data_IF_038476958038
#
_entry.id   IF_038476958038
#
_cell.length_a   1.000
_cell.length_b   1.000
_cell.length_c   1.000
_cell.angle_alpha   90.00
_cell.angle_beta   90.00
_cell.angle_gamma   90.00
#
_symmetry.space_group_name_H-M   'P 1'
#
loop_
_entity.id
_entity.type
_entity.pdbx_description
1 polymer ?
#
# COMPACT_ATOMS: atom_id res chain seq x y z
N UNK A 1 21.03 6.21 -1.79
CA UNK A 1 20.81 5.06 -1.95
C UNK A 1 19.37 4.84 -1.87
N UNK A 2 18.30 5.29 -2.70
CA UNK A 2 17.22 5.62 -3.42
C UNK A 2 16.29 4.72 -3.80
N UNK A 3 15.53 4.36 -3.13
CA UNK A 3 14.05 3.39 -4.36
C UNK A 3 13.91 4.06 -5.31
N UNK A 4 13.59 3.08 -6.21
CA UNK A 4 13.59 2.83 -7.91
C UNK A 4 12.07 3.04 -8.14
N UNK A 5 10.99 2.68 -7.35
CA UNK A 5 9.76 2.11 -7.47
C UNK A 5 8.73 2.73 -5.95
N UNK A 6 7.83 3.87 -6.44
CA UNK A 6 7.26 4.10 -5.25
C UNK A 6 6.45 3.01 -3.70
N UNK A 7 6.32 2.99 -2.55
CA UNK A 7 5.89 2.81 -2.45
C UNK A 7 4.44 3.16 -1.05
N UNK A 8 3.71 2.25 -1.80
CA UNK A 8 2.14 2.94 -1.27
C UNK A 8 1.19 1.89 -0.62
N UNK A 9 0.70 2.82 0.42
CA UNK A 9 -0.05 2.31 1.68
C UNK A 9 -1.67 2.09 0.93
N UNK A 10 -1.98 1.08 0.93
CA UNK A 10 -3.78 0.57 0.70
C UNK A 10 -4.43 0.31 1.91
N UNK A 11 -5.53 1.24 2.19
CA UNK A 11 -5.93 1.57 3.97
C UNK A 11 -7.56 1.84 3.39
N UNK A 12 -8.21 1.60 4.29
CA UNK A 12 -9.71 1.58 4.31
C UNK A 12 -10.11 0.44 5.27
N UNK A 13 -11.65 0.66 5.90
CA UNK A 13 -12.20 -0.32 6.19
C UNK A 13 -12.13 -1.85 5.95
N UNK A 14 -12.46 -2.63 6.28
CA UNK A 14 -11.82 -4.37 5.84
C UNK A 14 -13.35 -4.38 5.24
N UNK A 15 -13.26 -4.92 3.85
CA UNK A 15 -14.59 -4.67 3.01
C UNK A 15 -14.58 -3.74 1.77
N UNK A 16 -13.54 -2.57 1.81
CA UNK A 16 -13.66 -1.80 0.69
C UNK A 16 -13.34 -2.04 -0.42
N UNK A 17 -12.17 -2.70 -0.02
CA UNK A 17 -11.50 -3.76 -1.70
C UNK A 17 -10.05 -3.44 -1.62
N UNK A 18 -9.24 -3.30 -0.78
CA UNK A 18 -7.53 -3.16 -0.69
C UNK A 18 -6.91 -4.20 -1.40
N UNK A 19 -7.06 -5.37 -1.18
CA UNK A 19 -6.59 -6.46 -1.51
C UNK A 19 -6.72 -7.40 -2.91
N UNK A 20 -8.52 -6.66 -3.40
CA UNK A 20 -8.76 -6.58 -4.83
C UNK A 20 -7.53 -5.39 -5.60
N UNK A 21 -7.91 -4.24 -5.33
CA UNK A 21 -7.03 -3.56 -6.30
C UNK A 21 -5.23 -3.98 -6.42
N UNK A 22 -5.06 -4.25 -5.25
CA UNK A 22 -3.19 -5.03 -5.24
C UNK A 22 -3.42 -5.86 -5.97
N UNK A 23 -4.11 -6.78 -5.82
CA UNK A 23 -4.29 -7.73 -7.18
C UNK A 23 -4.04 -7.16 -8.76
N UNK A 24 -5.16 -6.82 -8.96
CA UNK A 24 -5.62 -6.15 -10.17
C UNK A 24 -4.31 -5.16 -10.45
N UNK A 25 -3.76 -4.43 -9.26
CA UNK A 25 -2.90 -3.07 -9.86
C UNK A 25 -1.14 -3.77 -10.32
N UNK A 26 -0.89 -5.15 -9.83
CA UNK A 26 0.22 -5.64 -10.16
C UNK A 26 0.47 -6.28 -11.07
N UNK A 27 -0.53 -7.12 -12.23
CA UNK A 27 0.10 -7.25 -13.46
C UNK A 27 0.27 -6.14 -14.55
N UNK A 28 0.14 -4.79 -14.47
CA UNK A 28 0.10 -3.51 -15.33
C UNK A 28 1.99 -2.99 -14.93
N UNK A 29 2.74 -3.99 -13.93
CA UNK A 29 4.03 -3.99 -14.02
C UNK A 29 4.80 -5.16 -13.99
N UNK A 30 5.26 -5.49 -14.87
CA UNK A 30 5.62 -6.84 -15.14
C UNK A 30 7.21 -6.50 -14.96
N UNK A 31 8.49 -7.60 -14.03
CA UNK A 31 9.37 -7.64 -13.82
C UNK A 31 9.88 -7.10 -15.82
N UNK A 32 11.31 -5.96 -15.13
CA UNK A 32 12.01 -6.18 -16.55
C UNK A 32 13.04 -7.29 -17.36
N UNK A 33 13.35 -8.36 -16.64
CA UNK A 33 14.10 -9.25 -16.93
C UNK A 33 13.19 -10.30 -16.58
N UNK A 34 12.98 -11.18 -17.67
CA UNK A 34 12.74 -12.52 -17.02
C UNK A 34 13.81 -13.81 -16.68
N UNK A 35 14.47 -13.40 -15.25
CA UNK A 35 15.37 -14.04 -15.00
C UNK A 35 14.60 -15.44 -14.20
N UNK A 36 15.16 -16.38 -14.52
CA UNK A 36 13.92 -17.39 -14.49
C UNK A 36 13.62 -18.06 -12.70
N UNK A 37 13.76 -17.41 -11.92
CA UNK A 37 14.07 -18.10 -10.77
C UNK A 37 12.80 -16.99 -9.46
N UNK A 38 12.37 -15.69 -10.18
CA UNK A 38 11.63 -14.86 -9.48
C UNK A 38 9.97 -15.69 -9.52
N UNK A 39 9.32 -15.66 -8.48
CA UNK A 39 8.50 -16.23 -8.23
C UNK A 39 7.31 -15.14 -8.43
N UNK A 40 7.49 -14.00 -8.31
CA UNK A 40 6.83 -12.49 -8.56
C UNK A 40 6.61 -12.53 -10.22
N UNK A 41 5.55 -11.94 -10.09
CA UNK A 41 4.87 -11.75 -11.66
C UNK A 41 4.74 -9.91 -11.67
N UNK A 42 5.03 -8.89 -10.89
CA UNK A 42 5.45 -8.26 -10.43
C UNK A 42 6.64 -7.23 -10.10
N UNK A 43 6.91 -6.20 -10.21
CA UNK A 43 8.08 -5.29 -9.97
C UNK A 43 7.84 -5.23 -8.23
N UNK A 44 6.70 -5.08 -8.34
CA UNK A 44 6.04 -4.53 -6.77
C UNK A 44 5.79 -5.75 -5.88
N UNK A 45 5.75 -5.69 -4.70
CA UNK A 45 5.77 -6.57 -3.31
C UNK A 45 4.18 -5.98 -2.41
N UNK A 46 3.48 -7.25 -2.90
CA UNK A 46 2.18 -7.05 -2.10
C UNK A 46 2.41 -7.56 -0.87
N UNK A 47 1.65 -6.58 0.48
CA UNK A 47 2.38 -7.00 1.65
C UNK A 47 0.83 -7.37 2.20
N UNK A 48 0.29 -7.79 2.11
CA UNK A 48 -1.03 -8.03 2.57
C UNK A 48 -0.48 -8.60 4.74
N UNK A 49 -0.59 -7.58 5.31
CA UNK A 49 -0.71 -7.58 6.65
C UNK A 49 -1.32 -8.56 7.38
N UNK A 50 -2.07 -8.83 7.50
CA UNK A 50 -2.80 -9.95 8.38
C UNK A 50 -1.98 -11.37 8.03
N UNK A 51 -1.96 -11.65 6.46
CA UNK A 51 -1.38 -12.80 5.99
C UNK A 51 -0.17 -12.95 6.19
N UNK A 52 0.96 -11.79 6.07
CA UNK A 52 2.36 -11.57 6.63
C UNK A 52 2.67 -12.08 7.76
N UNK A 53 2.14 -11.03 8.92
CA UNK A 53 1.85 -11.26 10.14
C UNK A 53 2.08 -12.88 10.26
N UNK A 54 0.88 -13.50 10.43
CA UNK A 54 0.94 -15.43 10.68
C UNK A 54 1.95 -15.46 9.94
N UNK A 55 2.07 -15.42 8.16
CA UNK A 55 3.48 -16.71 7.95
C UNK A 55 4.88 -16.04 8.49
N UNK A 56 5.17 -14.91 9.26
CA UNK A 56 6.21 -14.63 10.28
C UNK A 56 6.39 -14.66 11.15
N UNK A 57 5.10 -15.14 12.48
CA UNK A 57 5.23 -15.95 13.98
C UNK A 57 4.94 -14.22 13.85
N UNK A 58 4.67 -13.10 13.66
CA UNK A 58 4.01 -11.53 14.54
C UNK A 58 2.75 -11.55 15.00
N UNK A 59 2.42 -12.40 14.97
CA UNK A 59 1.09 -12.55 15.93
C UNK A 59 0.92 -12.91 17.15
N UNK A 60 0.63 -11.69 17.93
CA UNK A 60 0.66 -11.54 19.36
C UNK A 60 -0.78 -12.39 19.96
N UNK A 61 -1.21 -11.79 21.31
CA UNK A 61 -2.13 -13.05 21.64
C UNK A 61 -3.21 -12.54 21.08
N UNK A 62 -3.89 -13.79 21.03
CA UNK A 62 -5.80 -13.35 20.52
C UNK A 62 -6.47 -11.95 21.30
N UNK A 63 -7.30 -11.42 21.04
CA UNK A 63 -7.99 -10.42 21.48
C UNK A 63 -9.47 -11.50 21.23
N UNK A 64 -10.06 -11.99 22.16
CA UNK A 64 -11.41 -12.27 22.62
C UNK A 64 -12.54 -11.61 22.27
N UNK A 65 -12.41 -10.08 22.41
CA UNK A 65 -13.11 -8.68 21.78
C UNK A 65 -13.47 -8.88 20.91
N UNK A 66 -12.33 -8.59 20.24
CA UNK A 66 -12.07 -7.96 18.63
C UNK A 66 -12.08 -9.25 17.33
N UNK A 67 -12.16 -10.15 18.44
CA UNK A 67 -12.22 -11.50 17.22
C UNK A 67 -11.01 -11.72 16.47
N UNK A 68 -9.73 -11.29 17.01
CA UNK A 68 -9.01 -10.68 16.08
C UNK A 68 -6.78 -10.86 16.96
N UNK A 69 -5.92 -11.24 16.15
CA UNK A 69 -4.98 -11.34 16.67
C UNK A 69 -3.87 -9.65 16.34
N UNK A 70 -3.69 -9.43 17.59
CA UNK A 70 -2.79 -7.93 17.73
C UNK A 70 -1.53 -8.44 16.97
N UNK A 71 -1.10 -7.81 16.18
CA UNK A 71 0.26 -8.28 15.35
C UNK A 71 1.55 -7.17 15.80
N UNK A 72 2.68 -7.46 15.77
CA UNK A 72 4.04 -7.14 16.54
C UNK A 72 4.02 -6.26 15.17
N UNK A 73 4.16 -5.07 15.73
CA UNK A 73 3.95 -3.84 14.93
C UNK A 73 5.68 -3.42 14.53
N UNK A 74 6.86 -3.15 15.77
CA UNK A 74 7.71 -3.78 15.77
C UNK A 74 8.57 -4.35 15.13
N UNK A 75 8.31 -5.82 14.76
CA UNK A 75 9.07 -6.62 14.18
C UNK A 75 8.39 -7.19 12.95
N UNK A 76 7.48 -6.44 12.42
CA UNK A 76 6.63 -6.17 11.46
C UNK A 76 7.71 -4.83 10.26
N UNK A 77 8.11 -3.87 11.17
CA UNK A 77 8.97 -2.89 10.45
C UNK A 77 10.26 -3.69 10.36
N UNK A 78 10.93 -4.19 11.78
CA UNK A 78 12.32 -4.34 11.19
C UNK A 78 12.27 -5.12 10.01
N UNK A 79 11.23 -6.18 10.00
CA UNK A 79 11.09 -7.47 8.49
C UNK A 79 11.13 -6.25 7.39
N UNK A 80 10.44 -5.41 7.24
CA UNK A 80 10.26 -4.60 6.09
C UNK A 80 11.17 -3.37 5.66
N UNK A 81 11.73 -3.14 6.60
CA UNK A 81 12.58 -1.55 6.94
C UNK A 81 14.10 -2.43 5.54
N UNK A 82 14.03 -3.39 5.02
CA UNK A 82 15.23 -3.92 4.54
C UNK A 82 14.74 -3.73 2.55
N UNK A 83 13.66 -4.08 2.92
CA UNK A 83 12.92 -3.44 1.45
C UNK A 83 11.98 -2.13 1.14
N UNK A 84 12.10 -1.68 2.33
CA UNK A 84 11.63 -0.19 2.24
C UNK A 84 12.32 0.67 1.14
N UNK A 85 13.77 0.71 0.59
CA UNK A 85 14.17 1.39 0.29
C UNK A 85 14.54 2.92 1.11
N UNK A 86 14.18 3.14 2.37
CA UNK A 86 14.44 4.58 3.02
C UNK A 86 13.46 5.59 2.74
N UNK A 87 13.97 6.35 1.71
CA UNK A 87 14.01 7.73 1.67
C UNK A 87 13.65 7.73 -0.13
N UNK A 88 12.56 8.42 -0.33
CA UNK A 88 12.31 8.70 -1.89
C UNK A 88 13.18 9.65 -2.41
N UNK A 89 13.96 9.46 -4.01
CA UNK A 89 14.49 9.91 -4.58
C UNK A 89 13.50 11.27 -4.49
N UNK A 90 14.51 12.59 -4.33
CA UNK A 90 13.97 13.67 -4.91
C UNK A 90 13.64 14.16 -6.55
N UNK A 91 12.67 14.58 -6.56
CA UNK A 91 12.52 14.98 -8.01
C UNK A 91 13.51 16.03 -9.08
N UNK A 92 13.36 15.82 -10.36
CA UNK A 92 14.42 16.18 -11.00
C UNK A 92 14.19 17.49 -10.56
N UNK A 93 13.57 18.39 -10.53
CA UNK A 93 13.58 19.55 -10.91
C UNK A 93 13.82 20.24 -9.46
N UNK A 94 13.52 19.33 -8.55
CA UNK A 94 14.17 20.22 -6.80
C UNK A 94 15.28 20.99 -7.51
N UNK A 95 14.93 22.26 -6.05
CA UNK A 95 16.27 23.15 -6.15
C UNK A 95 17.87 22.90 -5.49
N UNK A 96 17.73 21.04 -4.82
CA UNK A 96 18.83 21.04 -4.30
C UNK A 96 19.68 20.04 -5.10
N UNK A 97 21.12 21.14 -5.22
CA UNK A 97 21.98 21.13 -6.26
C UNK A 97 22.57 19.25 -6.11
N UNK A 98 22.51 19.02 -4.44
CA UNK A 98 23.49 17.82 -4.14
C UNK A 98 22.55 16.39 -4.41
N UNK A 99 20.94 16.53 -4.73
CA UNK A 99 20.04 15.43 -5.39
C UNK A 99 20.02 15.05 -6.50
N UNK A 100 20.66 16.16 -7.47
CA UNK A 100 20.77 16.20 -8.55
C UNK A 100 22.27 15.36 -9.57
N UNK A 101 22.64 15.21 -8.76
CA UNK A 101 24.04 14.34 -8.38
C UNK A 101 23.78 13.19 -8.16
N UNK A 102 23.05 12.56 -7.18
CA UNK A 102 22.65 11.69 -6.76
C UNK A 102 21.40 10.76 -8.02
N UNK A 103 20.43 11.43 -8.70
CA UNK A 103 19.53 10.96 -9.62
C UNK A 103 19.99 11.01 -11.08
N UNK A 104 21.22 11.56 -11.11
CA UNK A 104 21.92 11.09 -12.49
C UNK A 104 23.32 10.20 -12.57
N UNK A 105 23.52 9.43 -11.41
CA UNK A 105 24.51 8.58 -11.87
C UNK A 105 23.57 7.07 -11.88
N UNK A 106 23.63 6.85 -13.05
CA UNK A 106 23.53 5.59 -13.72
C UNK A 106 21.97 4.76 -13.52
N UNK A 107 21.59 3.78 -14.64
CA UNK A 107 20.64 3.51 -14.81
C UNK A 107 20.13 2.32 -13.75
N UNK A 108 18.87 2.33 -12.93
CA UNK A 108 18.77 1.51 -12.22
C UNK A 108 19.67 0.16 -11.83
N UNK A 109 20.25 -0.49 -11.05
CA UNK A 109 20.85 -1.51 -10.48
C UNK A 109 19.81 -2.72 -10.36
N UNK A 110 19.91 -4.12 -10.89
CA UNK A 110 19.76 -5.31 -9.98
C UNK A 110 18.77 -4.89 -8.60
N UNK A 111 20.11 -4.12 -7.74
CA UNK A 111 19.89 -3.74 -6.03
C UNK A 111 18.89 -2.97 -5.57
N UNK A 112 18.96 -1.73 -7.01
CA UNK A 112 17.98 -0.75 -7.21
C UNK A 112 16.81 -1.08 -6.98
N UNK A 113 16.33 -2.05 -7.78
CA UNK A 113 15.04 -3.09 -8.20
C UNK A 113 14.46 -3.88 -7.25
N UNK A 114 15.29 -4.50 -6.07
CA UNK A 114 15.26 -5.02 -5.05
C UNK A 114 14.16 -3.86 -4.03
N UNK A 115 14.56 -2.61 -3.97
CA UNK A 115 14.15 -1.82 -3.09
C UNK A 115 13.12 -1.19 -3.20
N UNK A 116 12.18 -0.49 -2.34
CA UNK A 116 11.05 0.20 -2.73
C UNK A 116 10.19 -0.72 -3.19
N UNK A 117 9.13 -0.10 -4.06
CA UNK A 117 7.86 -1.00 -4.14
C UNK A 117 7.03 -1.61 -3.57
N UNK A 118 6.81 -1.14 -2.64
CA UNK A 118 5.98 -1.98 -1.83
C UNK A 118 4.19 -1.78 -1.52
N UNK A 119 2.98 -2.46 -1.75
CA UNK A 119 2.12 -2.56 -2.01
C UNK A 119 2.01 -2.73 -0.24
N UNK A 120 1.38 -1.77 0.58
CA UNK A 120 1.35 -2.14 2.11
C UNK A 120 -0.16 -2.01 2.41
N UNK A 121 -0.87 -3.58 2.26
CA UNK A 121 -1.98 -3.54 2.29
C UNK A 121 -2.20 -4.25 3.64
N UNK A 122 -3.00 -3.22 4.36
CA UNK A 122 -3.72 -2.99 5.76
C UNK A 122 -4.87 -1.89 6.04
N UNK A 123 -5.43 -2.15 7.04
CA UNK A 123 -6.89 -1.66 7.54
C UNK A 123 -6.82 -0.51 8.28
N UNK A 124 -4.98 -0.13 8.88
CA UNK A 124 -4.40 0.73 9.93
C UNK A 124 -3.08 1.15 8.88
N UNK A 125 -2.69 2.52 9.12
CA UNK A 125 -1.48 3.30 8.34
C UNK A 125 -0.68 3.69 9.15
N UNK A 126 -1.04 4.69 10.41
CA UNK A 126 -0.14 5.05 10.98
C UNK A 126 1.42 5.01 11.41
N UNK A 127 1.19 3.27 11.17
CA UNK A 127 2.60 2.39 11.65
C UNK A 127 3.59 2.66 10.98
N UNK A 128 3.34 3.08 9.66
CA UNK A 128 4.58 3.06 8.57
C UNK A 128 5.31 4.71 8.60
N UNK A 129 6.63 4.58 8.89
CA UNK A 129 7.49 5.35 8.53
C UNK A 129 7.22 6.65 7.81
N UNK A 130 6.47 7.37 7.75
CA UNK A 130 6.27 8.84 6.66
C UNK A 130 7.45 8.82 5.88
N UNK A 131 8.79 8.05 6.28
CA UNK A 131 10.01 8.23 5.19
C UNK A 131 10.06 7.29 4.12
N UNK A 132 8.84 6.35 4.56
CA UNK A 132 8.47 4.95 3.55
C UNK A 132 7.67 5.19 2.29
N UNK A 133 6.89 6.29 2.76
CA UNK A 133 5.66 6.35 1.95
C UNK A 133 5.19 7.13 0.86
N UNK A 134 5.39 7.14 -0.27
CA UNK A 134 4.93 7.84 -1.17
C UNK A 134 3.34 8.54 -2.11
N UNK A 135 2.58 7.49 -1.26
CA UNK A 135 1.55 6.88 -1.70
C UNK A 135 0.38 6.60 -0.38
N UNK A 136 -0.87 7.24 -0.20
CA UNK A 136 -1.84 6.67 1.00
C UNK A 136 -2.78 6.56 0.23
N UNK A 137 -3.61 5.66 -0.20
CA UNK A 137 -4.77 5.21 -0.84
C UNK A 137 -5.73 4.90 -0.43
N UNK A 138 -7.24 5.97 0.62
CA UNK A 138 -8.07 5.23 1.11
C UNK A 138 -9.05 4.90 0.54
N UNK A 139 -9.54 3.39 0.82
CA UNK A 139 -11.16 3.27 0.34
C UNK A 139 -11.63 3.17 0.62
N UNK A 140 -13.06 3.64 -0.18
CA UNK A 140 -14.38 3.76 0.39
C UNK A 140 -15.55 3.04 -0.18
N UNK A 141 -16.56 3.00 0.82
CA UNK A 141 -17.80 2.04 0.06
C UNK A 141 -18.73 2.40 0.83
N UNK A 142 -19.97 2.43 -0.02
CA UNK A 142 -21.12 2.68 0.15
C UNK A 142 -21.51 1.48 1.59
N UNK A 143 -22.19 2.01 2.31
CA UNK A 143 -22.06 0.89 3.87
C UNK A 143 -22.95 0.11 3.27
N UNK A 144 -24.26 0.32 2.59
CA UNK A 144 -24.76 -1.05 2.17
C UNK A 144 -24.22 -1.94 1.45
N UNK A 145 -23.58 -1.23 0.49
CA UNK A 145 -22.44 -2.42 0.04
C UNK A 145 -21.34 -3.14 0.65
N UNK A 146 -20.66 -2.30 1.58
CA UNK A 146 -19.62 -2.67 2.57
C UNK A 146 -20.53 -3.72 3.68
N UNK A 147 -21.90 -3.28 3.96
CA UNK A 147 -22.42 -4.78 4.71
C UNK A 147 -22.71 -6.05 3.83
N UNK A 148 -23.28 -5.82 2.64
CA UNK A 148 -23.55 -7.02 2.18
C UNK A 148 -22.16 -8.07 2.04
N UNK A 149 -21.28 -7.34 1.19
CA UNK A 149 -19.38 -7.96 0.97
C UNK A 149 -18.95 -8.38 2.39
N UNK A 150 -19.40 -7.86 3.61
CA UNK A 150 -18.87 -8.62 4.76
C UNK A 150 -19.96 -9.73 5.45
N UNK A 151 -21.08 -9.43 5.00
CA UNK A 151 -22.31 -11.25 5.63
C UNK A 151 -21.68 -11.72 4.27
N UNK A 152 -21.38 -11.95 3.60
CA UNK A 152 -21.42 -12.61 2.01
C UNK A 152 -20.03 -13.26 2.64
N UNK A 153 -19.10 -13.05 3.32
CA UNK A 153 -17.75 -13.42 3.79
C UNK A 153 -17.93 -14.18 4.74
N UNK A 154 -19.22 -14.11 5.77
CA UNK A 154 -19.51 -14.62 6.50
C UNK A 154 -19.13 -14.21 7.85
N UNK A 155 -18.90 -13.22 8.20
CA UNK A 155 -18.76 -11.85 9.35
C UNK A 155 -19.54 -12.26 10.46
N UNK A 156 -19.26 -12.65 11.74
CA UNK A 156 -20.66 -12.56 12.55
C UNK A 156 -21.30 -11.01 12.59
N UNK A 157 -22.76 -10.85 13.10
CA UNK A 157 -23.32 -9.36 12.85
C UNK A 157 -23.12 -8.69 13.23
N UNK A 158 -22.55 -8.87 14.97
CA UNK A 158 -21.89 -7.42 15.64
C UNK A 158 -20.75 -7.48 14.78
N UNK A 159 -19.78 -8.36 13.92
CA UNK A 159 -18.28 -7.69 13.10
C UNK A 159 -18.70 -6.74 12.20
N UNK A 160 -19.72 -7.58 11.44
CA UNK A 160 -20.66 -6.29 10.07
C UNK A 160 -20.55 -4.85 10.69
N UNK A 161 -21.56 -4.77 12.15
CA UNK A 161 -21.98 -3.92 12.56
C UNK A 161 -20.77 -2.88 12.78
N UNK A 162 -20.38 -3.22 13.46
CA UNK A 162 -18.88 -2.35 14.02
C UNK A 162 -17.70 -2.32 12.69
N UNK A 163 -17.37 -2.95 11.68
CA UNK A 163 -16.76 -2.28 10.36
C UNK A 163 -17.56 -1.45 9.75
N UNK A 164 -19.31 -1.54 9.89
CA UNK A 164 -20.29 -0.38 9.15
C UNK A 164 -19.94 0.47 9.54
N UNK A 165 -19.98 0.69 10.64
CA UNK A 165 -20.23 1.94 11.65
C UNK A 165 -18.83 2.75 11.61
N UNK A 166 -17.43 1.67 11.63
CA UNK A 166 -16.39 2.25 10.87
C UNK A 166 -16.00 2.69 9.97
N UNK A 167 -16.54 2.70 9.01
CA UNK A 167 -16.91 3.32 7.93
C UNK A 167 -17.90 4.73 7.57
N UNK A 168 -18.53 4.42 8.52
CA UNK A 168 -19.23 5.68 8.42
C UNK A 168 -19.00 6.97 9.27
N UNK A 169 -18.05 6.45 9.93
CA UNK A 169 -17.29 7.21 10.86
C UNK A 169 -16.35 8.06 10.35
N UNK A 170 -15.51 7.11 8.86
CA UNK A 170 -14.46 7.02 8.08
C UNK A 170 -13.62 7.58 8.91
N UNK A 171 -13.24 5.85 10.00
CA UNK A 171 -12.45 5.57 10.86
C UNK A 171 -10.57 5.77 10.33
N UNK A 172 -10.71 4.77 9.12
CA UNK A 172 -9.45 4.91 8.57
C UNK A 172 -9.09 6.31 7.43
N UNK A 173 -9.86 6.91 7.38
CA UNK A 173 -9.85 8.20 6.50
C UNK A 173 -9.44 9.79 7.26
N UNK A 174 -9.87 9.40 8.80
CA UNK A 174 -9.42 10.07 9.84
C UNK A 174 -8.17 9.96 10.28
N UNK A 175 -8.03 8.68 10.27
CA UNK A 175 -6.27 7.89 10.93
C UNK A 175 -5.27 8.36 9.82
N UNK A 176 -5.48 8.52 8.59
CA UNK A 176 -4.79 8.96 7.49
C UNK A 176 -4.60 10.23 7.16
N UNK A 177 -5.42 11.21 7.54
CA UNK A 177 -5.20 12.13 7.57
C UNK A 177 -4.38 12.66 8.74
N UNK A 178 -5.11 12.16 9.71
CA UNK A 178 -3.89 12.16 11.18
C UNK A 178 -2.36 12.04 11.02
N UNK A 179 -1.99 10.76 10.62
CA UNK A 179 -0.67 9.84 10.53
C UNK A 179 0.36 10.70 8.75
N UNK A 180 -0.43 11.35 7.87
CA UNK A 180 0.21 11.42 6.83
C UNK A 180 -0.44 13.25 6.65
N UNK A 181 0.55 13.93 5.25
CA UNK A 181 0.56 15.32 4.78
C UNK A 181 -0.90 14.78 4.02
N UNK A 182 -1.65 16.05 3.40
CA UNK A 182 -3.07 15.75 2.82
C UNK A 182 -2.40 15.30 1.01
N UNK A 183 -1.23 16.08 0.71
CA UNK A 183 -0.72 15.78 -0.27
C UNK A 183 -0.45 13.98 -1.33
N UNK A 184 -0.21 13.83 0.21
CA UNK A 184 -0.19 12.10 -0.43
C UNK A 184 -1.16 11.23 -0.22
N UNK A 185 -2.56 11.85 0.33
CA UNK A 185 -3.55 10.74 0.76
C UNK A 185 -4.21 11.16 -0.60
N UNK A 186 -4.84 10.08 -1.14
CA UNK A 186 -5.58 10.26 -2.02
C UNK A 186 -7.14 9.23 -1.63
N UNK A 187 -8.19 9.70 -1.93
CA UNK A 187 -9.24 8.77 -1.34
C UNK A 187 -10.02 8.58 -2.37
N UNK A 188 -10.23 7.05 -2.48
CA UNK A 188 -11.10 6.12 -3.87
C UNK A 188 -12.28 5.48 -3.38
N UNK A 189 -12.83 5.53 -3.94
CA UNK A 189 -14.81 4.80 -3.81
C UNK A 189 -14.21 3.42 -4.59
N UNK A 190 -14.85 2.62 -4.12
CA UNK A 190 -14.86 0.83 -4.21
C UNK A 190 -16.19 -0.03 -4.48
N UNK A 191 -17.56 0.58 -4.80
CA UNK A 191 -18.25 -0.07 -4.72
C UNK A 191 -18.52 -1.14 -6.04
N UNK A 192 -18.19 -0.50 -6.86
CA UNK A 192 -18.74 -0.90 -7.95
C UNK A 192 -16.85 -2.06 -8.75
N UNK A 193 -17.58 -2.90 -9.73
CA UNK A 193 -16.23 -3.77 -10.54
C UNK A 193 -15.46 -2.54 -11.37
N UNK A 194 -16.51 -1.55 -11.82
CA UNK A 194 -15.65 -0.46 -13.25
C UNK A 194 -15.02 0.46 -12.08
N UNK A 195 -15.74 0.95 -10.72
CA UNK A 195 -14.81 2.07 -10.23
C UNK A 195 -13.48 1.41 -9.67
N UNK A 196 -13.32 -0.27 -9.67
CA UNK A 196 -12.17 -0.85 -9.23
C UNK A 196 -10.65 -0.75 -10.19
N UNK A 197 -11.19 -0.76 -11.62
CA UNK A 197 -10.65 -0.39 -12.80
C UNK A 197 -10.22 0.91 -13.16
N UNK A 198 -11.02 2.07 -12.98
CA UNK A 198 -10.93 3.15 -12.88
C UNK A 198 -10.14 3.79 -12.06
N UNK A 199 -10.13 3.27 -10.47
CA UNK A 199 -8.91 3.28 -9.83
C UNK A 199 -7.58 2.78 -9.93
N UNK A 200 -7.54 1.29 -10.70
CA UNK A 200 -6.14 0.96 -10.84
C UNK A 200 -6.00 1.79 -11.86
N UNK A 201 -6.41 2.22 -12.76
CA UNK A 201 -5.99 2.69 -14.01
C UNK A 201 -5.55 4.38 -13.31
N UNK A 202 -6.16 5.23 -12.20
CA UNK A 202 -5.77 5.75 -11.57
C UNK A 202 -4.23 5.74 -11.32
N UNK A 203 -4.60 4.99 -10.52
CA UNK A 203 -2.90 4.14 -9.66
C UNK A 203 -1.69 4.08 -10.95
N UNK A 204 -1.80 3.50 -11.64
CA UNK A 204 -1.37 3.10 -12.80
C UNK A 204 -0.12 4.61 -13.22
N UNK A 205 -1.34 5.32 -13.92
CA UNK A 205 -1.28 6.68 -14.35
C UNK A 205 -0.30 7.36 -13.20
N UNK A 206 -0.45 7.26 -11.53
CA UNK A 206 0.50 8.09 -10.69
C UNK A 206 1.75 7.39 -10.53
N UNK A 207 1.59 6.20 -10.81
CA UNK A 207 2.91 5.44 -9.74
C UNK A 207 4.14 6.01 -11.52
N UNK A 208 3.78 5.80 -13.25
CA UNK A 208 4.24 6.44 -13.80
C UNK A 208 4.57 7.82 -14.18
N UNK A 209 3.80 8.65 -13.85
CA UNK A 209 4.20 10.19 -13.54
C UNK A 209 5.33 10.38 -12.04
N UNK A 210 5.03 9.34 -11.08
CA UNK A 210 6.26 9.75 -9.98
C UNK A 210 7.72 9.04 -10.36
N UNK A 211 7.34 8.03 -11.20
CA UNK A 211 8.75 7.67 -11.87
C UNK A 211 9.56 8.76 -12.63
N UNK A 212 8.60 9.52 -13.74
CA UNK A 212 9.20 9.75 -14.52
C UNK A 212 9.88 11.02 -13.78
N UNK A 213 9.33 12.04 -12.76
CA UNK A 213 9.15 13.17 -12.19
C UNK A 213 10.83 12.73 -11.68
N UNK A 214 11.25 11.22 -11.52
CA UNK A 214 12.54 11.08 -10.63
C UNK A 214 13.51 10.54 -11.43
N UNK A 215 13.18 10.75 -13.12
CA UNK A 215 14.01 10.35 -13.64
C UNK A 215 14.28 8.63 -14.44
N UNK A 216 13.20 7.65 -14.02
CA UNK A 216 13.39 6.44 -13.81
C UNK A 216 12.12 6.23 -15.20
N UNK A 217 12.42 5.35 -16.18
CA UNK A 217 12.00 5.47 -17.09
C UNK A 217 10.79 3.97 -17.09
N UNK A 218 9.43 4.32 -17.35
CA UNK A 218 8.57 3.48 -17.55
C UNK A 218 8.42 1.82 -17.91
#
# INVERSE_FOLDING_TARGET
MVRSWPNIVLTGTPGTGKSTHATVLMPHFPPSSPSASSSSSSVFRHIDVGSFAKQNDLLEKYDDERDAHEVDEDALLDLLEPWSGGEAPDALDSEDEGAKEAAREGAPSDEDEKRGGLILDWHTCDLWPERWIDLVVVFRCDHTALWARLEKRGYAQSKVEENNQAEIMEVCLDEARSAYTPEAIVELHSDTQEQVEENVDRLVAWIKQWRAERGFSS
#
